data_IF_889909862554
#
_entry.id   IF_889909862554
#
_cell.length_a   1.000
_cell.length_b   1.000
_cell.length_c   1.000
_cell.angle_alpha   90.00
_cell.angle_beta   90.00
_cell.angle_gamma   90.00
#
_symmetry.space_group_name_H-M   'P 1'
#
loop_
_entity.id
_entity.type
_entity.pdbx_description
1 polymer ?
#
# COMPACT_ATOMS: atom_id res chain seq x y z
N UNK A 1 0.85 0.46 22.14
CA UNK A 1 1.74 0.60 20.95
C UNK A 1 1.85 0.28 19.82
N UNK A 2 1.56 1.01 18.63
CA UNK A 2 1.31 0.78 17.17
C UNK A 2 3.06 0.12 16.58
N UNK A 3 3.06 -1.03 16.44
CA UNK A 3 4.12 -1.59 15.85
C UNK A 3 3.84 -1.37 14.12
N UNK A 4 4.69 -0.63 13.73
CA UNK A 4 4.57 -0.35 12.32
C UNK A 4 4.38 -1.10 11.57
N UNK A 5 3.33 -1.09 10.92
CA UNK A 5 2.88 -1.53 9.61
C UNK A 5 4.34 -1.83 8.73
N UNK A 6 4.23 -2.64 7.74
CA UNK A 6 5.58 -3.40 6.59
C UNK A 6 5.32 -2.03 5.79
N UNK A 7 6.57 -1.87 4.97
CA UNK A 7 5.87 -0.93 3.97
C UNK A 7 5.49 -1.45 2.24
N UNK A 8 5.41 -3.31 2.64
CA UNK A 8 4.88 -3.95 1.85
C UNK A 8 3.32 -3.36 2.06
N UNK A 9 2.59 -3.60 2.81
CA UNK A 9 1.59 -3.76 3.39
C UNK A 9 1.18 -2.29 3.17
N UNK A 10 0.96 -1.02 3.10
CA UNK A 10 0.90 0.03 2.66
C UNK A 10 0.90 -0.20 1.32
N UNK A 11 1.93 -0.75 0.06
CA UNK A 11 1.82 -0.90 -1.09
C UNK A 11 1.24 -1.54 -1.81
N UNK A 12 0.88 -2.44 -1.35
CA UNK A 12 -0.27 -3.73 -1.43
C UNK A 12 -1.69 -2.82 -1.45
N UNK A 13 -1.91 -2.24 -0.53
CA UNK A 13 -3.31 -1.05 -0.21
C UNK A 13 -3.62 -0.30 -1.33
N UNK A 14 -2.59 0.41 -1.28
CA UNK A 14 -2.64 1.44 -2.71
C UNK A 14 -2.74 1.01 -4.33
N UNK A 15 -1.58 -0.57 -4.47
CA UNK A 15 -1.85 -0.78 -5.61
C UNK A 15 -3.64 -1.41 -6.14
N UNK A 16 -3.98 -1.71 -4.74
CA UNK A 16 -5.54 -2.46 -4.85
C UNK A 16 -6.43 -1.24 -5.17
N UNK A 17 -6.57 0.32 -4.47
CA UNK A 17 -6.97 0.90 -5.00
C UNK A 17 -6.80 1.72 -6.54
N UNK A 18 -5.72 1.60 -7.19
CA UNK A 18 -5.32 2.00 -8.60
C UNK A 18 -5.80 0.89 -9.71
N UNK A 19 -5.72 -0.13 -9.36
CA UNK A 19 -6.51 -1.18 -9.93
C UNK A 19 -8.44 -1.52 -10.12
N UNK A 20 -8.76 -1.41 -9.09
CA UNK A 20 -9.86 -1.44 -8.99
C UNK A 20 -10.43 0.42 -10.01
N UNK A 21 -10.08 1.10 -9.53
CA UNK A 21 -10.50 2.37 -10.33
C UNK A 21 -9.72 2.67 -11.55
N UNK A 22 -8.59 1.61 -12.54
CA UNK A 22 -8.34 1.88 -13.54
C UNK A 22 -9.60 0.71 -14.40
N UNK A 23 -10.07 -0.50 -13.29
CA UNK A 23 -10.96 -1.19 -13.86
C UNK A 23 -12.69 -0.50 -13.86
N UNK A 24 -12.80 -0.10 -12.78
CA UNK A 24 -14.33 0.31 -13.29
C UNK A 24 -14.23 1.49 -14.00
N UNK A 25 -12.98 2.90 -14.01
CA UNK A 25 -13.19 4.07 -14.38
C UNK A 25 -12.55 4.08 -16.23
N UNK A 26 -11.71 3.19 -16.42
CA UNK A 26 -10.80 3.48 -17.53
C UNK A 26 -11.24 2.22 -18.32
N UNK A 27 -11.00 0.82 -18.38
CA UNK A 27 -11.25 -0.45 -18.84
C UNK A 27 -12.76 -0.85 -19.20
N UNK A 28 -12.87 -0.89 -18.06
CA UNK A 28 -14.27 -2.28 -18.08
C UNK A 28 -15.45 -1.12 -17.55
N UNK A 29 -15.44 -0.58 -17.10
CA UNK A 29 -16.72 0.29 -16.19
C UNK A 29 -17.65 -0.60 -15.53
N UNK A 30 -18.92 -0.46 -16.34
CA UNK A 30 -19.90 -1.93 -15.63
C UNK A 30 -19.33 -3.60 -15.17
N UNK A 31 -18.77 -3.72 -16.45
CA UNK A 31 -18.04 -4.92 -16.76
C UNK A 31 -16.93 -5.38 -15.80
N UNK A 32 -16.46 -4.28 -15.00
CA UNK A 32 -15.77 -4.67 -14.08
C UNK A 32 -16.17 -5.68 -12.87
N UNK A 33 -16.98 -5.53 -12.24
CA UNK A 33 -17.65 -6.63 -11.20
C UNK A 33 -17.85 -8.05 -11.75
N UNK A 34 -18.25 -8.57 -13.64
CA UNK A 34 -17.88 -9.54 -13.59
C UNK A 34 -16.59 -9.57 -14.47
N UNK A 35 -15.50 -8.93 -14.63
CA UNK A 35 -13.58 -9.15 -14.29
C UNK A 35 -13.56 -9.70 -13.47
N UNK A 36 -14.06 -8.95 -12.12
CA UNK A 36 -13.37 -9.42 -10.50
C UNK A 36 -13.88 -11.02 -10.04
N UNK A 37 -15.19 -11.52 -10.32
CA UNK A 37 -15.70 -12.79 -10.33
C UNK A 37 -14.75 -13.52 -11.33
N UNK A 38 -14.73 -13.53 -12.46
CA UNK A 38 -13.88 -14.07 -13.68
C UNK A 38 -12.29 -14.40 -12.46
N UNK A 39 -12.06 -13.36 -12.20
CA UNK A 39 -10.63 -13.77 -11.56
C UNK A 39 -10.48 -14.45 -10.08
N UNK A 40 -11.67 -13.99 -9.26
CA UNK A 40 -11.81 -15.05 -7.99
C UNK A 40 -11.92 -16.14 -8.43
N UNK A 41 -13.20 -16.45 -9.39
CA UNK A 41 -12.95 -17.83 -9.58
C UNK A 41 -11.34 -18.40 -10.37
N UNK A 42 -10.31 -18.15 -11.30
CA UNK A 42 -9.69 -18.35 -11.36
C UNK A 42 -8.47 -18.48 -10.60
N UNK A 43 -8.18 -17.67 -9.23
CA UNK A 43 -7.40 -17.80 -8.80
C UNK A 43 -7.55 -18.21 -7.36
N UNK A 44 -8.93 -18.57 -7.31
CA UNK A 44 -9.62 -19.09 -5.81
C UNK A 44 -9.09 -18.30 -4.81
N UNK A 45 -8.75 -16.69 -5.27
CA UNK A 45 -8.53 -15.98 -4.44
C UNK A 45 -10.00 -15.67 -3.21
N UNK A 46 -9.98 -15.12 -2.43
CA UNK A 46 -10.97 -14.86 -1.59
C UNK A 46 -11.51 -12.81 -2.74
N UNK A 47 -12.62 -12.89 -2.36
CA UNK A 47 -13.65 -11.67 -3.41
C UNK A 47 -13.12 -9.89 -2.48
N UNK A 48 -12.91 -8.97 -4.07
CA UNK A 48 -12.62 -7.89 -3.07
C UNK A 48 -13.32 -7.46 -1.90
N UNK A 49 -12.90 -7.09 -0.63
CA UNK A 49 -13.65 -6.41 -0.12
C UNK A 49 -13.62 -4.77 0.20
N UNK A 50 -14.25 -4.33 0.76
CA UNK A 50 -14.38 -2.97 1.06
C UNK A 50 -14.20 -2.63 2.70
N UNK A 51 -13.29 -1.86 2.89
CA UNK A 51 -13.12 -1.64 4.09
C UNK A 51 -13.89 -0.67 4.48
N UNK A 52 -13.95 -0.21 6.00
CA UNK A 52 -14.82 0.97 5.98
C UNK A 52 -14.55 2.28 5.95
N UNK A 53 -13.60 2.79 5.69
CA UNK A 53 -13.30 3.82 4.55
C UNK A 53 -13.34 4.01 3.06
N UNK A 54 -14.20 3.10 2.46
CA UNK A 54 -14.10 2.63 1.48
C UNK A 54 -13.29 2.14 0.91
N UNK A 55 -11.67 1.83 1.30
CA UNK A 55 -10.60 0.97 0.67
C UNK A 55 -10.91 -0.48 0.05
N UNK A 56 -10.51 -0.47 -0.99
CA UNK A 56 -10.38 -1.99 -1.95
C UNK A 56 -9.35 -2.96 -1.21
N UNK A 57 -9.78 -3.63 -0.91
CA UNK A 57 -8.78 -4.65 -0.20
C UNK A 57 -9.08 -6.26 -1.07
N UNK A 58 -7.85 -6.97 -1.60
CA UNK A 58 -7.55 -8.03 -2.66
C UNK A 58 -6.47 -8.89 -2.21
N UNK A 59 -6.48 -10.03 -2.90
CA UNK A 59 -5.25 -10.83 -2.79
C UNK A 59 -4.37 -10.03 -3.75
N UNK A 60 -3.20 -10.52 -3.38
CA UNK A 60 -2.16 -9.91 -5.20
C UNK A 60 -2.50 -10.41 -5.65
N UNK A 61 -2.72 -12.16 -6.36
CA UNK A 61 -3.39 -12.84 -7.16
C UNK A 61 -4.17 -12.39 -7.79
N UNK A 62 -5.43 -12.19 -7.39
CA UNK A 62 -6.80 -11.12 -7.78
C UNK A 62 -6.43 -9.85 -8.53
N UNK A 63 -5.62 -9.15 -7.90
CA UNK A 63 -5.45 -7.93 -8.64
C UNK A 63 -4.18 -7.72 -9.53
N UNK A 64 -3.65 -9.08 -9.87
CA UNK A 64 -2.87 -9.27 -11.13
C UNK A 64 -3.59 -9.65 -12.23
N UNK A 65 -4.37 -10.21 -12.18
CA UNK A 65 -5.59 -11.60 -12.75
C UNK A 65 -6.28 -9.75 -13.06
N UNK A 66 -7.08 -9.19 -12.48
CA UNK A 66 -7.60 -7.74 -13.04
C UNK A 66 -6.44 -6.91 -13.69
N UNK A 67 -5.79 -6.87 -13.39
CA UNK A 67 -4.85 -5.85 -14.32
C UNK A 67 -4.65 -5.92 -15.72
N UNK A 68 -4.73 -7.47 -15.84
CA UNK A 68 -4.07 -8.43 -17.13
C UNK A 68 -5.39 -8.23 -17.89
N UNK A 69 -6.59 -8.37 -16.75
CA UNK A 69 -8.02 -8.55 -17.77
C UNK A 69 -8.46 -9.44 -17.99
N UNK A 70 -8.89 -10.47 -16.65
CA UNK A 70 -9.27 -11.63 -16.89
C UNK A 70 -8.40 -12.74 -17.29
N UNK A 71 -9.60 -13.87 -17.59
CA UNK A 71 -9.23 -15.35 -18.17
C UNK A 71 -8.31 -15.30 -19.33
N UNK A 72 -7.86 -14.45 -20.59
CA UNK A 72 -7.18 -13.93 -21.59
C UNK A 72 -6.14 -13.35 -21.07
N UNK A 73 -6.09 -12.54 -20.36
CA UNK A 73 -4.68 -11.67 -19.84
C UNK A 73 -3.69 -12.10 -18.80
N UNK A 74 -4.93 -12.75 -17.73
CA UNK A 74 -3.83 -13.94 -16.90
C UNK A 74 -3.15 -15.29 -17.53
N UNK A 75 -4.07 -15.48 -18.81
CA UNK A 75 -3.31 -16.97 -18.90
C UNK A 75 -2.23 -16.80 -20.08
N UNK A 76 -2.21 -15.32 -20.36
CA UNK A 76 -1.08 -14.76 -21.45
C UNK A 76 0.40 -14.72 -20.17
N UNK A 77 0.46 -14.82 -18.99
CA UNK A 77 1.43 -14.86 -18.06
C UNK A 77 1.89 -15.77 -18.04
N UNK A 78 1.29 -17.15 -18.17
CA UNK A 78 1.77 -18.79 -18.37
C UNK A 78 2.08 -19.43 -19.33
N UNK A 79 1.74 -18.65 -20.61
CA UNK A 79 1.56 -19.30 -21.76
C UNK A 79 1.60 -18.49 -23.19
N UNK A 80 1.58 -19.37 -24.14
CA UNK A 80 1.36 -18.13 -25.35
C UNK A 80 0.45 -17.83 -25.58
N UNK A 81 -0.07 -16.47 -26.94
CA UNK A 81 -1.27 -15.59 -27.36
C UNK A 81 -1.88 -17.65 -27.94
N UNK A 82 -1.36 -18.07 -28.74
CA UNK A 82 -1.81 -19.24 -29.12
C UNK A 82 -2.53 -20.18 -28.23
N UNK A 83 -1.62 -20.37 -27.44
CA UNK A 83 -2.04 -21.61 -26.41
C UNK A 83 -3.30 -21.10 -25.67
N UNK A 84 -3.59 -19.69 -25.47
CA UNK A 84 -4.65 -19.26 -24.46
C UNK A 84 -6.06 -19.01 -25.30
N UNK A 85 -6.00 -18.87 -26.38
CA UNK A 85 -6.48 -18.47 -27.84
C UNK A 85 -7.17 -20.45 -28.15
N UNK A 86 -6.34 -21.36 -27.97
CA UNK A 86 -6.66 -23.03 -28.17
C UNK A 86 -7.72 -23.14 -27.13
N UNK A 87 -7.15 -23.31 -25.55
CA UNK A 87 -7.66 -23.41 -24.66
C UNK A 87 -8.95 -22.71 -24.15
N UNK A 88 -9.41 -21.58 -25.23
CA UNK A 88 -10.81 -20.62 -24.85
C UNK A 88 -11.63 -21.27 -25.17
N UNK A 89 -10.85 -21.76 -27.12
CA UNK A 89 -12.02 -22.44 -28.26
C UNK A 89 -12.25 -23.93 -27.82
N UNK A 90 -11.08 -24.54 -27.14
CA UNK A 90 -11.27 -26.18 -26.31
C UNK A 90 -12.36 -25.82 -25.48
N UNK A 91 -12.64 -24.64 -24.12
CA UNK A 91 -13.23 -24.66 -23.31
C UNK A 91 -14.60 -23.82 -23.26
N UNK A 92 -14.76 -23.17 -24.55
CA UNK A 92 -16.16 -22.46 -24.58
C UNK A 92 -17.13 -23.27 -25.49
N UNK A 93 -18.18 -23.55 -24.89
CA UNK A 93 -19.13 -24.23 -25.56
C UNK A 93 -19.62 -23.65 -26.55
N UNK A 94 -19.86 -24.72 -27.43
CA UNK A 94 -20.42 -24.21 -29.14
C UNK A 94 -21.02 -22.93 -29.22
N UNK A 95 -21.90 -22.48 -28.35
CA UNK A 95 -23.55 -21.45 -27.84
C UNK A 95 -22.87 -20.43 -27.19
N UNK A 96 -22.01 -20.17 -26.30
CA UNK A 96 -21.60 -18.94 -25.53
C UNK A 96 -20.83 -17.54 -26.00
N UNK A 97 -20.51 -17.23 -27.33
CA UNK A 97 -19.50 -16.58 -28.02
C UNK A 97 -20.06 -15.40 -28.48
N UNK A 98 -21.27 -15.31 -28.18
CA UNK A 98 -21.72 -13.72 -29.24
C UNK A 98 -20.44 -12.70 -28.99
N UNK A 99 -20.15 -12.37 -30.40
CA UNK A 99 -18.81 -11.22 -30.55
C UNK A 99 -19.58 -9.89 -29.91
N UNK A 100 -19.47 -9.30 -28.89
CA UNK A 100 -19.25 -8.14 -28.65
C UNK A 100 -18.36 -7.25 -29.04
N UNK A 101 -18.48 -6.52 -29.41
CA UNK A 101 -17.25 -5.67 -29.86
C UNK A 101 -15.64 -5.90 -29.22
N UNK A 102 -14.57 -5.23 -30.07
CA UNK A 102 -13.09 -5.70 -29.48
C UNK A 102 -12.91 -5.16 -28.25
N UNK A 103 -13.44 -4.19 -27.83
CA UNK A 103 -13.32 -3.65 -25.72
C UNK A 103 -14.28 -4.32 -24.78
N UNK A 104 -15.31 -5.26 -25.14
CA UNK A 104 -16.31 -6.16 -24.49
C UNK A 104 -16.05 -7.18 -23.61
N UNK A 105 -15.81 -6.90 -22.49
CA UNK A 105 -15.25 -7.97 -21.10
C UNK A 105 -16.04 -9.21 -22.21
N UNK A 106 -15.16 -10.33 -22.82
CA UNK A 106 -16.00 -11.86 -22.90
C UNK A 106 -16.10 -12.39 -21.57
N UNK A 107 -17.56 -12.54 -21.02
CA UNK A 107 -18.08 -13.06 -20.14
C UNK A 107 -18.30 -14.61 -19.98
N UNK A 108 -17.38 -15.23 -19.95
CA UNK A 108 -17.20 -16.90 -19.70
C UNK A 108 -18.22 -17.67 -18.45
N UNK A 109 -18.89 -18.39 -18.94
CA UNK A 109 -19.71 -19.71 -18.12
C UNK A 109 -18.55 -20.00 -17.34
N UNK A 110 -19.29 -20.67 -15.61
CA UNK A 110 -18.60 -21.15 -14.55
C UNK A 110 -18.14 -22.72 -15.69
N UNK A 111 -18.51 -23.36 -16.38
CA UNK A 111 -18.29 -24.39 -16.90
C UNK A 111 -16.84 -24.31 -17.68
N UNK A 112 -16.80 -22.90 -18.37
CA UNK A 112 -15.52 -22.86 -19.10
C UNK A 112 -14.32 -22.49 -17.87
N UNK A 113 -14.59 -21.89 -16.80
CA UNK A 113 -13.49 -22.01 -15.83
C UNK A 113 -13.14 -23.08 -15.40
N UNK A 114 -14.03 -24.16 -14.92
CA UNK A 114 -13.63 -25.60 -14.61
C UNK A 114 -12.35 -25.76 -15.33
N UNK A 115 -12.25 -25.84 -16.96
CA UNK A 115 -11.95 -26.78 -17.92
C UNK A 115 -11.09 -25.97 -18.12
N UNK A 116 -10.76 -24.39 -17.76
CA UNK A 116 -9.52 -23.59 -18.32
C UNK A 116 -8.42 -23.99 -16.75
N UNK A 117 -9.09 -24.25 -15.93
CA UNK A 117 -8.39 -24.13 -14.57
C UNK A 117 -7.46 -25.92 -14.92
N UNK A 118 -8.29 -26.66 -15.36
CA UNK A 118 -7.93 -27.96 -15.65
C UNK A 118 -6.46 -28.38 -16.48
N UNK A 119 -6.53 -27.19 -17.47
CA UNK A 119 -5.29 -26.82 -18.68
C UNK A 119 -3.95 -26.04 -17.89
N UNK A 120 -4.62 -24.93 -16.83
CA UNK A 120 -3.30 -24.10 -17.00
C UNK A 120 -3.02 -24.87 -15.94
N UNK A 121 -3.84 -25.95 -14.64
CA UNK A 121 -2.76 -26.67 -13.73
C UNK A 121 -1.95 -27.77 -14.47
N UNK A 122 -1.92 -27.94 -15.50
CA UNK A 122 -0.85 -28.93 -16.30
C UNK A 122 0.09 -28.22 -16.28
N UNK A 123 -0.11 -27.15 -16.97
CA UNK A 123 1.22 -25.99 -17.75
C UNK A 123 1.93 -25.93 -16.43
N UNK A 124 1.27 -25.34 -15.04
CA UNK A 124 1.62 -24.73 -13.95
C UNK A 124 2.72 -26.03 -13.42
N UNK A 125 2.19 -27.17 -13.41
CA UNK A 125 2.84 -28.50 -13.28
C UNK A 125 4.43 -28.73 -13.89
N UNK A 126 4.23 -28.09 -14.73
CA UNK A 126 6.08 -28.07 -15.71
C UNK A 126 6.59 -27.08 -15.70
N UNK A 127 6.19 -25.70 -14.99
CA UNK A 127 7.37 -24.53 -15.43
C UNK A 127 8.15 -24.34 -13.74
N UNK A 128 7.51 -24.82 -12.83
CA UNK A 128 8.21 -24.40 -11.74
C UNK A 128 7.66 -24.83 -10.28
N UNK A 129 9.17 -25.29 -9.34
CA UNK A 129 8.93 -25.71 -8.02
C UNK A 129 7.79 -25.16 -7.24
N UNK A 130 6.74 -25.76 -6.27
CA UNK A 130 6.25 -25.49 -5.55
C UNK A 130 6.82 -24.61 -4.52
N UNK A 131 6.12 -23.22 -4.38
CA UNK A 131 6.48 -22.17 -3.19
C UNK A 131 5.04 -21.84 -2.44
N UNK A 132 4.74 -22.52 -0.98
CA UNK A 132 3.49 -22.54 -0.88
C UNK A 132 3.03 -20.69 -0.35
N UNK A 133 2.16 -20.53 -1.28
CA UNK A 133 1.74 -19.26 -1.35
C UNK A 133 0.12 -18.94 -0.36
N UNK A 134 -0.08 -20.08 0.79
CA UNK A 134 -1.14 -19.74 1.48
C UNK A 134 -0.96 -19.39 2.99
N UNK A 135 0.12 -19.41 3.22
CA UNK A 135 0.46 -18.75 4.75
C UNK A 135 0.51 -17.00 4.76
N UNK A 136 0.80 -16.37 3.53
CA UNK A 136 1.02 -15.04 3.35
C UNK A 136 -0.55 -14.21 3.52
N UNK A 137 -1.19 -14.60 2.73
CA UNK A 137 -2.80 -13.93 2.82
C UNK A 137 -3.45 -13.85 4.06
N UNK A 138 -3.49 -14.38 4.92
CA UNK A 138 -3.80 -14.84 6.76
C UNK A 138 -3.41 -13.24 7.27
N UNK A 139 -2.13 -13.48 6.82
CA UNK A 139 -1.76 -12.15 7.85
C UNK A 139 -2.14 -10.76 7.28
N UNK A 140 -1.62 -10.71 6.03
CA UNK A 140 -2.33 -9.28 5.52
C UNK A 140 -3.77 -8.99 5.84
N UNK A 141 -4.73 -9.66 5.68
CA UNK A 141 -5.82 -9.46 5.72
C UNK A 141 -6.61 -9.10 7.01
N UNK A 142 -5.98 -9.78 8.18
CA UNK A 142 -5.95 -9.75 9.75
C UNK A 142 -5.47 -8.56 10.22
N UNK A 143 -4.18 -7.80 9.81
CA UNK A 143 -3.12 -6.62 9.72
C UNK A 143 -4.50 -5.08 9.31
N UNK A 144 -4.99 -5.72 8.28
CA UNK A 144 -5.69 -4.20 7.78
C UNK A 144 -6.88 -4.21 8.44
N UNK A 145 -7.63 -4.94 9.14
CA UNK A 145 -8.73 -4.94 10.27
C UNK A 145 -8.20 -4.82 11.35
N UNK A 146 -7.26 -4.61 12.08
CA UNK A 146 -6.31 -4.03 13.29
C UNK A 146 -6.22 -2.31 12.98
N UNK A 147 -6.20 -2.05 12.20
CA UNK A 147 -5.84 -0.92 11.91
C UNK A 147 -6.84 0.44 11.66
N UNK A 148 -7.51 -0.32 11.36
CA UNK A 148 -8.96 0.35 11.24
C UNK A 148 -9.70 0.82 12.36
N UNK A 149 -9.55 -0.37 13.59
CA UNK A 149 -9.81 0.10 14.25
C UNK A 149 -9.10 1.00 15.45
N UNK A 150 -7.86 0.68 14.96
CA UNK A 150 -6.85 2.18 15.75
C UNK A 150 -7.21 3.40 15.21
N UNK A 151 -7.90 3.52 13.88
CA UNK A 151 -7.84 4.87 13.15
C UNK A 151 -9.49 5.26 13.73
N UNK A 152 -10.34 4.44 13.88
CA UNK A 152 -11.75 4.74 14.23
C UNK A 152 -11.46 5.84 15.82
N UNK A 153 -10.02 5.25 16.59
CA UNK A 153 -9.44 5.82 17.52
C UNK A 153 -9.43 7.36 17.25
N UNK A 154 -8.65 7.64 16.25
CA UNK A 154 -7.94 8.97 15.60
C UNK A 154 -9.04 9.83 15.57
N UNK A 155 -10.25 9.31 14.61
CA UNK A 155 -10.92 10.05 14.11
C UNK A 155 -12.24 11.02 15.19
N UNK A 156 -12.36 10.37 16.27
CA UNK A 156 -13.19 10.57 17.26
C UNK A 156 -12.57 11.58 18.33
N UNK A 157 -11.12 12.16 18.28
CA UNK A 157 -10.43 12.57 19.11
C UNK A 157 -9.99 13.86 18.66
N UNK A 158 -10.09 14.37 17.43
CA UNK A 158 -10.08 16.19 16.68
C UNK A 158 -11.45 16.52 17.15
N UNK A 159 -11.37 17.49 18.19
CA UNK A 159 -10.70 19.00 17.90
C UNK A 159 -10.78 19.34 19.28
N UNK A 160 -11.09 18.87 19.99
CA UNK A 160 -11.03 19.47 21.69
C UNK A 160 -9.52 18.83 22.56
N UNK A 161 -9.12 17.35 21.96
CA UNK A 161 -8.05 16.65 22.56
C UNK A 161 -6.54 17.28 22.73
N UNK A 162 -6.76 17.78 20.83
CA UNK A 162 -5.20 17.92 20.45
C UNK A 162 -4.25 19.35 21.08
N UNK A 163 -5.36 20.20 21.84
CA UNK A 163 -4.90 21.30 22.34
C UNK A 163 -4.09 20.88 23.76
N UNK A 164 -4.56 20.08 24.71
CA UNK A 164 -4.52 19.51 25.84
C UNK A 164 -2.97 19.01 25.87
N UNK A 165 -2.91 17.91 24.26
CA UNK A 165 -1.50 16.99 24.07
C UNK A 165 -0.33 17.95 23.88
N UNK A 166 -0.61 18.87 22.72
CA UNK A 166 0.34 19.49 22.66
C UNK A 166 1.14 20.25 23.58
N UNK A 167 0.82 21.09 24.60
CA UNK A 167 1.39 21.36 26.12
C UNK A 167 2.19 20.51 26.79
N UNK A 168 2.07 19.05 26.95
CA UNK A 168 2.42 17.68 27.47
C UNK A 168 3.45 17.23 26.15
N UNK A 169 3.39 17.77 25.29
CA UNK A 169 4.59 17.24 24.57
C UNK A 169 5.79 18.39 24.83
N UNK A 170 5.60 19.80 24.72
CA UNK A 170 6.51 20.37 24.68
C UNK A 170 7.05 20.70 26.23
N UNK A 171 6.38 20.00 26.90
CA UNK A 171 6.87 20.44 28.74
C UNK A 171 7.80 18.85 28.70
N UNK A 172 7.00 18.11 28.19
CA UNK A 172 8.05 17.20 28.06
C UNK A 172 9.89 16.96 26.97
N UNK A 173 9.26 17.50 26.16
CA UNK A 173 10.61 18.05 25.71
C UNK A 173 11.57 18.83 26.32
N UNK A 174 11.02 20.31 27.19
CA UNK A 174 11.61 21.13 27.46
C UNK A 174 12.04 20.43 29.30
N UNK A 175 11.97 19.58 29.56
CA UNK A 175 12.46 18.93 30.64
C UNK A 175 13.64 17.95 30.07
N UNK A 176 13.80 17.70 29.21
CA UNK A 176 15.05 17.31 28.46
C UNK A 176 16.23 18.57 28.74
N UNK A 177 15.76 20.05 28.79
CA UNK A 177 16.63 20.57 28.50
C UNK A 177 16.26 21.70 27.15
N UNK A 178 15.99 22.86 27.67
CA UNK A 178 15.59 23.71 26.64
C UNK A 178 16.83 23.64 24.87
N UNK A 179 18.19 23.52 25.25
CA UNK A 179 19.13 23.07 24.22
C UNK A 179 19.03 22.29 23.30
N UNK A 180 18.42 20.89 24.08
CA UNK A 180 18.11 19.68 23.53
C UNK A 180 16.37 19.69 22.86
N UNK A 181 15.53 19.84 23.37
CA UNK A 181 14.18 20.55 22.87
C UNK A 181 14.69 21.33 21.73
N UNK A 182 15.00 22.38 21.69
CA UNK A 182 15.22 23.34 20.16
C UNK A 182 15.92 22.59 19.31
N UNK A 183 16.70 21.50 19.29
CA UNK A 183 17.58 20.78 18.83
C UNK A 183 16.61 20.10 17.87
N UNK A 184 15.94 19.49 18.49
CA UNK A 184 14.82 18.11 17.89
C UNK A 184 13.62 18.91 17.25
N UNK A 185 13.56 20.08 17.83
CA UNK A 185 12.41 21.46 17.00
C UNK A 185 12.72 21.49 15.78
N UNK A 186 14.06 21.38 15.91
CA UNK A 186 14.91 22.21 14.54
C UNK A 186 14.88 21.11 13.46
N UNK A 187 14.88 19.94 13.99
CA UNK A 187 15.53 18.74 13.49
C UNK A 187 14.05 18.21 12.63
N UNK A 188 12.97 18.19 13.09
CA UNK A 188 11.32 17.85 12.76
C UNK A 188 11.38 19.07 11.63
N UNK A 189 11.34 20.35 12.28
CA UNK A 189 11.20 21.46 11.09
C UNK A 189 11.34 21.36 10.15
N UNK A 190 13.02 20.69 9.61
CA UNK A 190 13.91 20.80 8.52
C UNK A 190 13.20 19.65 7.80
N UNK A 191 13.18 18.33 8.73
CA UNK A 191 12.83 16.84 8.15
C UNK A 191 10.96 17.07 7.37
N UNK A 192 10.31 18.38 7.91
CA UNK A 192 9.34 18.08 7.29
C UNK A 192 8.49 19.67 6.58
N UNK A 193 9.19 20.65 6.52
CA UNK A 193 9.08 21.64 6.08
C UNK A 193 8.39 22.50 6.91
N UNK A 194 7.57 22.31 8.06
CA UNK A 194 6.34 22.69 8.24
C UNK A 194 7.09 24.15 8.85
N UNK A 195 6.29 24.76 9.34
CA UNK A 195 6.42 26.61 10.05
C UNK A 195 7.03 25.78 12.38
N UNK A 196 7.68 26.64 12.44
CA UNK A 196 8.29 26.13 13.91
C UNK A 196 7.26 26.15 14.96
N UNK A 197 7.19 25.97 15.92
CA UNK A 197 6.62 25.80 17.22
C UNK A 197 5.64 27.43 17.06
N UNK A 198 5.11 27.77 17.22
CA UNK A 198 4.24 29.14 18.04
C UNK A 198 3.82 29.19 19.16
N UNK A 199 3.88 30.17 19.75
CA UNK A 199 3.16 30.21 21.15
C UNK A 199 1.70 31.62 20.59
N UNK A 200 0.78 30.62 21.40
CA UNK A 200 -0.39 31.19 20.86
C UNK A 200 -0.56 32.51 22.36
N UNK A 201 -1.59 33.48 21.88
CA UNK A 201 -2.23 34.34 22.73
C UNK A 201 -2.50 33.94 24.60
N UNK A 202 -2.62 32.82 24.41
CA UNK A 202 -3.11 32.13 25.68
C UNK A 202 -2.14 31.02 26.37
N UNK A 203 -0.82 31.41 26.09
CA UNK A 203 -0.04 30.54 26.76
C UNK A 203 0.48 29.07 26.26
N UNK A 204 -0.76 28.64 25.41
CA UNK A 204 -0.48 27.40 24.57
C UNK A 204 0.41 27.83 23.41
N UNK A 205 1.02 26.18 23.31
CA UNK A 205 2.29 25.68 21.76
C UNK A 205 0.84 25.58 20.90
N UNK A 206 1.14 25.89 19.54
CA UNK A 206 0.73 25.75 18.33
C UNK A 206 1.52 25.15 17.49
N UNK A 207 1.55 23.95 16.76
CA UNK A 207 2.35 23.28 16.20
C UNK A 207 1.20 22.49 14.67
N UNK A 208 2.17 22.12 13.90
CA UNK A 208 1.16 20.69 13.12
C UNK A 208 1.18 19.66 13.44
N UNK A 209 0.68 18.83 13.47
CA UNK A 209 0.46 17.17 14.01
C UNK A 209 1.52 16.47 13.33
N UNK A 210 2.45 17.11 11.84
CA UNK A 210 3.73 16.13 12.07
C UNK A 210 4.64 16.27 12.72
N UNK A 211 4.84 17.99 12.98
CA UNK A 211 5.87 18.34 14.02
C UNK A 211 5.13 18.02 15.68
N UNK A 212 4.40 18.01 16.10
CA UNK A 212 3.87 17.62 17.10
C UNK A 212 4.38 15.99 17.34
N UNK A 213 4.26 15.18 16.71
CA UNK A 213 4.38 13.62 17.29
C UNK A 213 6.01 13.36 16.36
N UNK A 214 6.43 14.40 15.63
CA UNK A 214 8.09 14.43 15.52
C UNK A 214 8.83 14.32 16.80
N UNK A 215 8.47 15.56 17.83
CA UNK A 215 9.32 16.06 18.92
C UNK A 215 8.72 15.42 20.13
N UNK A 216 7.52 14.32 19.59
CA UNK A 216 6.88 13.67 21.26
C UNK A 216 8.00 12.27 21.39
N UNK A 217 8.08 11.81 19.65
CA UNK A 217 9.17 10.79 19.89
C UNK A 217 10.59 10.95 19.79
N UNK A 218 11.15 12.17 19.82
CA UNK A 218 12.11 13.18 20.22
C UNK A 218 13.38 13.16 18.96
N UNK A 219 12.47 13.33 17.84
CA UNK A 219 13.46 13.76 16.70
C UNK A 219 12.99 12.91 15.73
N UNK A 220 13.61 12.97 14.54
CA UNK A 220 12.73 12.43 13.14
C UNK A 220 13.92 11.41 13.30
N UNK A 221 15.29 11.18 13.77
CA UNK A 221 15.71 9.66 13.68
C UNK A 221 14.95 9.07 14.64
N UNK A 222 14.72 9.05 15.52
CA UNK A 222 14.03 8.25 16.37
C UNK A 222 12.59 7.71 16.04
N UNK A 223 12.09 8.48 15.56
CA UNK A 223 10.38 8.30 15.26
C UNK A 223 10.50 7.50 13.64
N UNK A 224 11.67 7.91 12.82
CA UNK A 224 11.42 7.19 11.76
C UNK A 224 12.15 5.40 12.13
N UNK A 225 13.51 5.51 13.00
CA UNK A 225 13.85 4.10 13.62
C UNK A 225 12.98 3.25 14.53
N UNK A 226 11.70 4.07 15.18
CA UNK A 226 11.34 3.62 15.71
C UNK A 226 10.29 3.24 14.57
N UNK A 227 9.81 3.79 13.52
CA UNK A 227 8.75 3.58 12.76
C UNK A 227 9.20 2.67 11.16
N UNK A 228 10.28 2.62 10.92
CA UNK A 228 10.58 1.41 10.11
C UNK A 228 11.98 0.56 10.15
N UNK A 229 12.63 1.10 10.48
CA UNK A 229 13.90 0.50 10.69
C UNK A 229 15.02 1.55 10.67
N UNK A 230 16.30 1.20 12.45
CA UNK A 230 17.19 2.06 12.37
C UNK A 230 18.50 2.29 10.83
N UNK A 231 18.83 0.74 10.09
CA UNK A 231 19.18 1.08 9.17
C UNK A 231 18.80 1.46 8.03
N UNK A 232 17.45 1.89 7.79
CA UNK A 232 16.93 2.35 6.68
C UNK A 232 17.13 3.79 6.59
N UNK A 233 16.88 4.31 7.89
CA UNK A 233 16.76 5.48 8.01
C UNK A 233 18.17 6.27 8.17
N UNK A 234 19.38 5.25 9.13
CA UNK A 234 20.32 5.75 8.73
C UNK A 234 20.82 6.16 7.27
N UNK A 235 20.63 5.14 6.44
CA UNK A 235 21.10 4.77 4.98
C UNK A 235 19.88 6.52 4.21
N UNK A 236 18.90 6.94 4.65
CA UNK A 236 18.63 7.92 4.01
C UNK A 236 18.79 9.04 4.30
N UNK A 237 19.31 8.90 5.63
CA UNK A 237 19.75 10.03 6.20
C UNK A 237 21.59 10.18 5.16
N UNK A 238 21.96 9.52 5.26
CA UNK A 238 23.49 9.36 4.56
C UNK A 238 23.10 9.83 3.15
N UNK A 239 22.20 9.46 2.38
CA UNK A 239 21.90 9.64 0.95
C UNK A 239 21.80 10.82 0.69
N UNK A 240 20.79 11.45 1.60
CA UNK A 240 20.14 12.88 1.28
C UNK A 240 21.12 14.49 2.00
N UNK A 241 21.85 13.51 2.85
CA UNK A 241 23.14 14.47 3.67
C UNK A 241 24.08 14.58 2.66
N UNK A 242 24.99 13.23 2.03
CA UNK A 242 25.80 13.24 1.75
C UNK A 242 27.10 12.68 2.40
N UNK A 243 27.06 12.54 3.85
CA UNK A 243 27.38 12.47 5.15
C UNK A 243 26.67 12.07 5.82
N UNK A 244 27.40 11.01 6.41
CA UNK A 244 26.64 10.09 7.94
C UNK A 244 26.39 11.02 9.05
N UNK A 245 27.42 11.81 9.57
CA UNK A 245 27.58 12.93 10.50
C UNK A 245 26.93 14.25 10.21
N UNK A 246 26.52 14.73 8.99
CA UNK A 246 26.03 16.07 9.05
C UNK A 246 24.84 15.89 9.47
N UNK A 247 24.17 17.27 10.00
CA UNK A 247 22.99 17.94 10.13
C UNK A 247 22.15 17.75 9.23
N UNK A 248 21.05 17.64 9.32
CA UNK A 248 19.71 16.84 8.00
C UNK A 248 19.40 18.08 7.27
N UNK A 249 19.63 18.52 5.79
CA UNK A 249 19.54 18.96 5.26
C UNK A 249 18.22 19.68 5.22
N UNK A 250 18.00 20.83 4.90
CA UNK A 250 16.99 22.08 4.98
C UNK A 250 15.74 21.21 3.88
N UNK A 251 16.34 20.83 3.01
CA UNK A 251 15.15 20.16 1.90
C UNK A 251 15.25 18.49 1.65
N UNK A 252 15.33 17.74 2.62
CA UNK A 252 15.84 16.12 3.57
C UNK A 252 14.05 15.84 3.30
N UNK A 253 12.98 16.59 2.98
CA UNK A 253 11.90 16.04 2.97
C UNK A 253 11.33 15.63 1.68
N UNK A 254 12.09 16.75 0.66
CA UNK A 254 12.16 16.12 -0.47
C UNK A 254 13.13 15.60 -1.01
N UNK A 255 14.45 15.53 -0.54
CA UNK A 255 14.86 14.29 -0.96
C UNK A 255 14.42 12.79 -0.84
N UNK A 256 14.05 12.66 0.32
CA UNK A 256 12.91 11.51 0.60
C UNK A 256 11.68 11.05 -0.17
N UNK A 257 11.25 12.55 -0.46
CA UNK A 257 10.06 12.45 -1.58
C UNK A 257 10.96 11.83 -3.01
N UNK A 258 11.53 12.46 -3.55
CA UNK A 258 12.21 12.21 -4.70
C UNK A 258 12.68 10.91 -4.68
N UNK A 259 13.12 10.51 -3.90
CA UNK A 259 13.92 9.12 -4.31
C UNK A 259 12.98 7.80 -4.15
N UNK A 260 11.66 8.06 -3.27
CA UNK A 260 10.66 7.37 -2.89
C UNK A 260 10.37 6.64 -4.59
N UNK A 261 10.17 7.59 -5.29
CA UNK A 261 9.92 7.47 -6.67
C UNK A 261 10.79 6.70 -7.34
N UNK A 262 12.18 6.35 -6.96
CA UNK A 262 13.21 5.55 -7.85
C UNK A 262 13.25 4.30 -7.24
N UNK A 263 12.84 3.69 -6.19
CA UNK A 263 13.15 2.77 -5.42
C UNK A 263 12.21 1.49 -5.08
N UNK A 264 10.81 2.08 -6.22
CA UNK A 264 9.99 0.87 -6.52
C UNK A 264 10.32 0.10 -7.60
N UNK A 265 11.83 0.40 -7.99
CA UNK A 265 12.64 -0.84 -8.86
C UNK A 265 13.52 -1.38 -8.17
N UNK A 266 14.08 -1.08 -6.89
CA UNK A 266 14.95 -1.85 -6.12
C UNK A 266 14.96 -2.92 -4.97
N UNK A 267 13.09 -2.79 -4.55
CA UNK A 267 12.82 -4.06 -3.25
C UNK A 267 12.52 -5.19 -4.12
N UNK A 268 12.87 -5.30 -5.30
CA UNK A 268 12.64 -6.85 -6.23
C UNK A 268 13.83 -7.97 -6.28
N UNK A 269 14.68 -7.42 -5.29
CA UNK A 269 16.05 -7.66 -5.58
C UNK A 269 16.62 -8.05 -4.51
N UNK A 270 15.99 -7.71 -2.60
CA UNK A 270 16.10 -8.77 -1.47
C UNK A 270 14.84 -9.37 -0.99
#
# INVERSE_FOLDING_TARGET
MVKNLPLSVREQCIESQMVMRDCKEKKYGENCTELIKQCVTITGAPPVTIGGSGQYRMASSLRDCIKEGGYMGYCKTFTTDENCIKWKDECAPSEAAEKTDENSLEVFPETFSQCFKSRNGKSRAQILPFRPLFMETFITLKFCALLEQHRKMKENSGIRESRHNTKVVMQQCMSKGEEECSKIQKECVDAFGTPPVTYAANGGYQMAAPLHRCIENGGWMKMCSTWINATICERWKQECSGDKDAELPPNFSQCIQTRKYSWTGYILEI
#
